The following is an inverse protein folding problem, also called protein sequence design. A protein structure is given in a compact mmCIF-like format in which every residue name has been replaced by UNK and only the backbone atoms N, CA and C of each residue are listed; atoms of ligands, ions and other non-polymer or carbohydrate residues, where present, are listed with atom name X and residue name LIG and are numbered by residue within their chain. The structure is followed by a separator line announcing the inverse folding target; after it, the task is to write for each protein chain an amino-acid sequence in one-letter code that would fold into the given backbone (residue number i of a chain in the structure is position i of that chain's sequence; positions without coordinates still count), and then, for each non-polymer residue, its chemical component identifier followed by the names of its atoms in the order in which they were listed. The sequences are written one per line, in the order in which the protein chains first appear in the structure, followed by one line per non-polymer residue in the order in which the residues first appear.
data_IF_460862832958
#
_entry.id   IF_460862832958
#
_cell.length_a   1.000
_cell.length_b   1.000
_cell.length_c   1.000
_cell.angle_alpha   90.00
_cell.angle_beta   90.00
_cell.angle_gamma   90.00
#
_symmetry.space_group_name_H-M   'P 1'
#
loop_
_entity.id
_entity.type
_entity.pdbx_description
1 polymer ?
#
# COMPACT_ATOMS: atom_id res chain seq x y z
N UNK A 1 -8.36 19.93 -2.65
CA UNK A 1 -7.91 20.15 -1.70
C UNK A 1 -6.61 19.23 -0.88
N UNK A 2 -5.50 19.63 -0.32
CA UNK A 2 -5.06 18.38 0.58
C UNK A 2 -5.41 18.71 1.75
N UNK A 3 -5.07 17.55 2.50
CA UNK A 3 -5.22 17.60 3.83
C UNK A 3 -4.62 16.40 4.52
N UNK A 4 -4.28 16.48 5.70
CA UNK A 4 -3.56 15.39 6.45
C UNK A 4 -4.41 13.75 5.98
N UNK A 5 -3.87 12.87 6.51
CA UNK A 5 -4.08 11.46 6.68
C UNK A 5 -5.47 11.88 7.81
N UNK A 6 -5.76 10.39 7.59
CA UNK A 6 -7.01 10.43 8.72
C UNK A 6 -6.09 10.35 10.13
N UNK A 7 -6.76 11.45 11.21
CA UNK A 7 -6.10 11.21 12.44
C UNK A 7 -4.81 12.11 12.43
N UNK A 8 -4.59 12.94 11.08
CA UNK A 8 -3.27 13.67 10.68
C UNK A 8 -1.95 12.91 11.58
N UNK A 9 -2.07 11.88 11.10
CA UNK A 9 -1.01 10.71 11.44
C UNK A 9 -0.25 10.28 10.58
N UNK A 10 1.24 10.79 10.68
CA UNK A 10 2.41 10.38 9.61
C UNK A 10 2.99 8.78 9.90
N UNK A 11 3.65 8.18 8.58
CA UNK A 11 4.34 7.04 8.87
C UNK A 11 5.16 6.82 7.73
N UNK A 12 6.67 6.61 8.64
CA UNK A 12 7.71 6.05 7.92
C UNK A 12 7.67 4.60 7.38
N UNK A 13 8.06 4.39 6.07
CA UNK A 13 8.07 2.61 5.36
C UNK A 13 9.11 2.53 5.28
N UNK A 14 9.96 1.35 5.84
CA UNK A 14 10.98 1.14 4.92
C UNK A 14 11.19 0.64 3.26
N UNK A 15 11.87 1.38 2.43
CA UNK A 15 11.22 1.32 1.15
C UNK A 15 12.84 0.36 0.74
N UNK A 16 12.24 -0.76 -0.22
CA UNK A 16 13.55 -1.26 -0.42
C UNK A 16 14.21 -0.57 -1.75
N UNK A 17 15.13 -1.28 -2.27
CA UNK A 17 16.17 -0.71 -2.94
C UNK A 17 15.78 -0.72 -4.59
N UNK A 18 15.02 -2.44 -4.58
CA UNK A 18 14.07 -2.46 -5.96
C UNK A 18 12.84 -1.71 -6.30
N UNK A 19 11.94 -1.41 -4.75
CA UNK A 19 11.14 -0.39 -4.99
C UNK A 19 11.92 1.28 -5.46
N UNK A 20 12.96 1.67 -4.64
CA UNK A 20 13.62 3.37 -4.98
C UNK A 20 13.93 2.97 -6.53
N UNK A 21 14.17 1.84 -7.24
CA UNK A 21 15.01 1.84 -8.59
C UNK A 21 13.48 1.72 -9.36
N UNK A 22 12.59 1.27 -9.25
CA UNK A 22 11.51 1.26 -9.86
C UNK A 22 10.25 2.63 -9.86
N UNK A 23 10.48 3.67 -8.65
CA UNK A 23 10.43 5.25 -8.75
C UNK A 23 11.41 5.95 -9.40
N UNK A 24 12.10 5.65 -9.18
CA UNK A 24 13.14 6.36 -10.19
C UNK A 24 12.72 6.80 -11.20
N UNK A 25 12.79 5.27 -12.35
CA UNK A 25 12.26 4.68 -13.49
C UNK A 25 10.96 5.61 -13.81
N UNK A 26 9.79 5.06 -13.05
CA UNK A 26 8.75 5.90 -12.98
C UNK A 26 8.88 7.14 -13.31
N UNK A 27 9.77 8.88 -12.20
CA UNK A 27 10.27 9.91 -12.20
C UNK A 27 10.85 9.86 -13.35
N UNK A 28 11.63 9.42 -14.13
CA UNK A 28 12.69 10.00 -15.01
C UNK A 28 11.60 9.70 -16.77
N UNK A 29 10.60 8.52 -16.54
CA UNK A 29 9.66 8.33 -17.38
C UNK A 29 8.20 9.18 -17.53
N UNK A 30 7.84 9.62 -16.30
CA UNK A 30 6.94 10.43 -16.38
C UNK A 30 7.14 11.52 -15.08
N UNK A 31 7.66 12.69 -15.38
CA UNK A 31 8.56 14.14 -14.82
C UNK A 31 7.36 14.00 -13.73
N UNK A 32 7.52 14.30 -12.15
CA UNK A 32 6.89 14.69 -11.57
C UNK A 32 6.52 15.82 -11.48
N UNK A 33 4.70 16.04 -11.54
CA UNK A 33 4.27 16.96 -11.87
C UNK A 33 3.43 17.83 -10.50
N UNK A 34 4.02 19.32 -10.52
CA UNK A 34 3.76 20.15 -9.22
C UNK A 34 2.36 20.55 -9.62
N UNK A 35 1.71 20.14 -8.46
CA UNK A 35 0.37 20.97 -8.33
C UNK A 35 0.11 21.44 -7.02
N UNK A 36 -0.82 22.87 -6.76
CA UNK A 36 -1.17 23.81 -5.72
C UNK A 36 -2.47 23.78 -5.91
N UNK A 37 -3.11 23.05 -4.26
CA UNK A 37 -4.32 23.37 -3.68
C UNK A 37 -4.62 23.81 -2.44
N UNK A 38 -5.59 24.08 -2.34
CA UNK A 38 -6.21 24.94 -0.47
C UNK A 38 -5.71 23.31 0.18
N UNK A 39 -5.34 24.27 1.42
CA UNK A 39 -5.16 23.74 2.43
C UNK A 39 -6.39 23.32 3.77
N UNK A 40 -6.93 21.77 4.05
CA UNK A 40 -8.31 21.13 4.15
C UNK A 40 -9.72 22.00 4.55
N UNK A 41 -9.84 23.41 3.88
CA UNK A 41 -10.78 23.98 3.24
C UNK A 41 -10.66 24.79 2.21
N UNK A 42 -11.58 24.67 0.73
CA UNK A 42 -11.24 25.21 -0.14
C UNK A 42 -10.94 26.64 -0.68
N UNK A 43 -11.07 27.48 0.95
CA UNK A 43 -10.82 28.86 1.01
C UNK A 43 -9.58 29.01 1.84
N UNK A 44 -8.84 27.35 1.99
CA UNK A 44 -7.51 27.62 3.09
C UNK A 44 -6.27 27.97 2.73
N UNK A 45 -5.29 28.44 3.20
CA UNK A 45 -3.62 28.72 2.52
C UNK A 45 -3.73 28.07 1.33
N UNK A 46 -3.01 27.57 0.00
CA UNK A 46 -2.60 27.45 -1.09
C UNK A 46 -1.25 26.40 -0.33
N UNK A 47 -1.07 25.68 -1.19
CA UNK A 47 0.43 24.53 -0.70
C UNK A 47 0.69 23.73 -1.92
N UNK A 48 1.72 23.76 -2.06
CA UNK A 48 2.46 23.06 -3.27
C UNK A 48 3.31 21.51 -2.98
N UNK A 49 2.53 20.47 -3.92
CA UNK A 49 3.20 19.19 -3.60
C UNK A 49 3.56 18.47 -5.01
N UNK A 50 4.47 17.72 -5.12
CA UNK A 50 5.34 17.13 -6.42
C UNK A 50 4.71 15.78 -5.98
N UNK A 51 3.12 15.14 -7.51
CA UNK A 51 2.54 14.02 -7.34
C UNK A 51 3.77 13.14 -8.37
N UNK A 52 4.40 12.12 -7.85
CA UNK A 52 4.92 10.92 -8.36
C UNK A 52 4.02 10.24 -9.63
N UNK A 53 3.04 10.47 -9.07
CA UNK A 53 1.78 9.55 -10.09
C UNK A 53 0.90 10.13 -10.56
N UNK A 54 0.78 10.85 -11.60
CA UNK A 54 -0.35 11.56 -12.35
C UNK A 54 -1.23 10.33 -13.46
N UNK A 55 -2.86 10.71 -13.42
CA UNK A 55 -3.64 10.66 -14.63
C UNK A 55 -2.81 11.09 -16.05
N UNK A 56 -3.29 10.69 -17.14
CA UNK A 56 -2.64 11.01 -18.76
C UNK A 56 -3.10 12.51 -18.80
N UNK A 57 -4.10 13.15 -17.55
CA UNK A 57 -3.70 14.92 -18.37
C UNK A 57 -2.99 15.55 -16.89
N UNK A 58 -1.98 14.74 -16.13
CA UNK A 58 -1.00 15.60 -15.12
C UNK A 58 -1.62 15.82 -14.34
N UNK A 59 -3.10 15.38 -13.69
CA UNK A 59 -3.43 15.43 -12.01
C UNK A 59 -3.42 14.21 -11.79
N UNK A 60 -4.35 14.72 -10.40
CA UNK A 60 -4.35 13.36 -9.46
C UNK A 60 -5.11 12.51 -9.44
N UNK A 61 -4.33 10.58 -9.41
CA UNK A 61 -5.22 9.84 -9.87
C UNK A 61 -6.55 9.61 -8.83
N UNK A 62 -7.18 9.52 -9.52
CA UNK A 62 -8.99 9.13 -9.00
C UNK A 62 -9.21 8.14 -9.03
N UNK A 63 -9.17 7.05 -7.48
CA UNK A 63 -9.26 5.67 -7.18
C UNK A 63 -10.26 5.23 -8.38
N UNK A 64 -11.46 5.90 -8.15
CA UNK A 64 -12.33 5.09 -9.19
C UNK A 64 -12.24 5.31 -10.49
N UNK A 65 -11.62 6.18 -11.24
CA UNK A 65 -11.38 6.25 -12.75
C UNK A 65 -9.94 4.86 -13.08
N UNK A 66 -9.09 5.05 -12.10
CA UNK A 66 -7.51 3.98 -12.06
C UNK A 66 -8.29 2.88 -11.80
N UNK A 67 -9.28 2.28 -10.72
CA UNK A 67 -9.69 1.17 -10.71
C UNK A 67 -10.28 0.47 -11.76
N UNK A 68 -11.32 1.66 -12.56
CA UNK A 68 -11.99 1.07 -13.94
C UNK A 68 -11.14 1.08 -15.14
N UNK A 69 -10.44 2.18 -15.36
CA UNK A 69 -9.64 2.34 -16.70
C UNK A 69 -8.08 1.21 -16.79
N UNK A 70 -7.65 0.80 -15.42
CA UNK A 70 -6.36 0.10 -15.07
C UNK A 70 -6.52 -0.93 -14.33
N UNK A 71 -6.51 -0.77 -13.44
CA UNK A 71 -6.88 -1.87 -12.62
C UNK A 71 -7.49 -3.19 -12.56
N UNK A 72 -9.03 -2.75 -13.11
CA UNK A 72 -9.65 -4.44 -13.28
C UNK A 72 -9.23 -4.93 -14.71
N UNK A 73 -8.90 -4.16 -16.15
CA UNK A 73 -8.05 -4.62 -17.19
C UNK A 73 -6.93 -5.20 -17.04
N UNK A 74 -6.12 -5.11 -15.83
CA UNK A 74 -5.16 -5.48 -15.42
C UNK A 74 -4.79 -6.61 -15.08
N UNK A 75 -6.70 -6.81 -13.69
CA UNK A 75 -6.52 -8.41 -13.31
C UNK A 75 -7.27 -9.03 -14.24
N UNK A 76 -7.91 -8.82 -15.52
CA UNK A 76 -8.25 -9.79 -16.78
C UNK A 76 -7.17 -10.31 -17.01
N UNK A 77 -6.22 -9.08 -17.73
CA UNK A 77 -4.90 -9.65 -18.26
C UNK A 77 -4.01 -10.33 -17.59
N UNK A 78 -4.39 -10.48 -16.23
CA UNK A 78 -3.70 -11.62 -14.74
C UNK A 78 -4.72 -12.65 -15.00
N UNK A 79 -5.65 -13.47 -15.59
CA UNK A 79 -6.78 -13.98 -15.44
C UNK A 79 -7.57 -14.15 -13.99
N UNK A 80 -7.19 -13.05 -13.72
CA UNK A 80 -7.84 -12.80 -11.68
C UNK A 80 -9.30 -12.84 -11.87
N UNK A 81 -9.97 -12.39 -13.04
CA UNK A 81 -11.67 -11.96 -12.77
C UNK A 81 -11.97 -12.34 -14.46
N UNK A 82 -13.09 -12.40 -14.79
CA UNK A 82 -13.33 -12.23 -16.57
C UNK A 82 -13.01 -10.80 -17.23
N UNK A 83 -12.98 -11.33 -18.81
CA UNK A 83 -13.98 -9.83 -18.99
C UNK A 83 -14.63 -8.98 -18.70
N UNK A 84 -14.68 -7.78 -19.19
CA UNK A 84 -15.85 -6.71 -19.42
C UNK A 84 -16.71 -7.45 -19.70
N UNK A 85 -18.15 -7.68 -19.45
CA UNK A 85 -19.24 -7.42 -20.06
C UNK A 85 -19.77 -6.78 -20.85
N UNK A 86 -20.60 -7.28 -22.32
CA UNK A 86 -21.10 -6.72 -23.49
C UNK A 86 -21.13 -5.04 -23.08
N UNK A 87 -21.53 -4.68 -22.18
CA UNK A 87 -21.59 -3.01 -21.68
C UNK A 87 -21.09 -2.20 -20.85
N UNK A 88 -19.70 -3.40 -21.26
CA UNK A 88 -18.17 -2.46 -21.00
C UNK A 88 -18.25 -2.46 -19.52
N UNK A 89 -18.75 -3.56 -18.55
CA UNK A 89 -18.31 -3.18 -16.97
C UNK A 89 -17.84 -4.46 -16.34
N UNK A 90 -17.05 -4.40 -15.75
CA UNK A 90 -16.15 -5.20 -15.30
C UNK A 90 -17.37 -6.06 -13.73
N UNK A 91 -17.28 -7.17 -13.69
CA UNK A 91 -17.79 -8.02 -12.15
C UNK A 91 -16.99 -7.59 -10.91
N UNK A 92 -17.64 -7.26 -9.96
CA UNK A 92 -17.22 -6.74 -8.58
C UNK A 92 -16.41 -7.68 -8.34
N UNK A 93 -15.02 -7.56 -8.17
CA UNK A 93 -13.53 -8.36 -7.59
C UNK A 93 -13.62 -7.54 -6.58
N UNK A 94 -14.05 -8.13 -5.05
CA UNK A 94 -13.41 -7.57 -4.49
C UNK A 94 -12.57 -7.95 -3.24
N UNK A 95 -12.08 -9.29 -4.03
CA UNK A 95 -11.08 -9.57 -3.35
C UNK A 95 -9.73 -9.65 -3.96
N UNK A 96 -10.11 -9.18 -5.42
CA UNK A 96 -8.82 -8.52 -5.87
C UNK A 96 -8.55 -7.02 -6.38
N UNK A 97 -9.77 -6.45 -5.11
CA UNK A 97 -9.34 -4.89 -5.02
C UNK A 97 -7.66 -4.31 -5.06
N UNK A 98 -7.35 -3.10 -4.90
CA UNK A 98 -6.07 -2.49 -4.53
C UNK A 98 -5.67 -2.81 -3.41
N UNK A 99 -6.51 -3.14 -2.13
CA UNK A 99 -6.41 -3.49 -0.99
C UNK A 99 -5.31 -4.76 -1.00
N UNK A 100 -5.83 -5.76 -1.88
CA UNK A 100 -5.25 -7.00 -1.63
C UNK A 100 -4.02 -6.61 -1.44
N UNK A 101 -3.19 -5.91 -2.55
CA UNK A 101 -1.75 -5.09 -2.55
C UNK A 101 -1.27 -5.14 -1.28
N UNK A 102 -2.31 -4.65 -0.11
CA UNK A 102 -1.80 -4.09 1.30
C UNK A 102 -1.82 -5.41 2.13
N UNK A 103 -2.97 -6.17 1.38
CA UNK A 103 -2.69 -7.35 2.42
C UNK A 103 -1.71 -8.37 1.95
N UNK A 104 -1.26 -8.49 1.05
CA UNK A 104 0.12 -9.30 0.38
C UNK A 104 1.31 -8.77 0.62
N UNK A 105 1.46 -7.45 1.20
CA UNK A 105 2.79 -6.68 1.53
C UNK A 105 2.96 -7.10 3.32
N UNK A 106 1.84 -7.10 4.31
CA UNK A 106 1.46 -7.43 5.01
C UNK A 106 2.29 -9.02 5.38
N UNK A 107 0.98 -10.05 4.35
CA UNK A 107 1.47 -11.30 4.32
C UNK A 107 3.36 -11.84 4.23
N UNK A 108 3.85 -10.63 3.43
CA UNK A 108 4.95 -11.25 3.30
C UNK A 108 6.16 -10.79 4.30
N UNK A 109 5.55 -9.94 5.13
CA UNK A 109 6.74 -9.54 5.88
C UNK A 109 6.58 -10.11 7.33
N UNK A 110 5.24 -10.58 7.74
CA UNK A 110 5.24 -11.29 8.41
C UNK A 110 5.23 -12.78 8.41
N UNK A 111 5.69 -13.74 6.58
CA UNK A 111 5.94 -14.66 6.62
C UNK A 111 7.04 -15.00 6.85
N UNK A 112 8.48 -13.48 6.85
CA UNK A 112 9.44 -13.03 6.59
C UNK A 112 10.08 -12.93 7.89
N UNK A 113 9.03 -13.21 9.39
CA UNK A 113 9.37 -13.24 10.24
C UNK A 113 9.06 -11.96 11.00
N UNK A 114 9.38 -10.72 10.39
CA UNK A 114 8.86 -9.44 11.09
C UNK A 114 7.80 -9.18 11.84
N UNK A 115 8.13 -8.25 12.94
CA UNK A 115 7.24 -8.04 14.08
C UNK A 115 5.84 -7.09 13.89
N UNK A 116 5.02 -8.19 14.55
CA UNK A 116 3.60 -7.55 13.66
C UNK A 116 3.32 -6.01 14.74
N UNK A 117 4.18 -5.58 15.55
CA UNK A 117 4.21 -4.14 16.10
C UNK A 117 4.51 -3.40 14.68
N UNK A 118 5.73 -3.98 14.11
CA UNK A 118 6.39 -2.58 12.85
C UNK A 118 5.27 -3.12 11.84
N UNK A 119 4.76 -4.21 11.62
CA UNK A 119 3.66 -4.19 10.50
C UNK A 119 2.60 -3.37 10.71
N UNK A 120 1.84 -3.48 11.62
CA UNK A 120 0.96 -2.38 12.08
C UNK A 120 1.04 -1.06 12.00
N UNK A 121 2.46 -0.42 12.30
CA UNK A 121 2.91 0.48 12.24
C UNK A 121 3.55 0.85 10.80
N UNK A 122 3.93 0.51 9.98
CA UNK A 122 3.94 0.65 8.33
C UNK A 122 2.60 0.83 7.85
N UNK A 123 1.13 0.13 8.29
CA UNK A 123 0.08 -0.07 7.75
C UNK A 123 -0.28 0.93 8.29
N UNK A 124 0.12 1.78 9.55
CA UNK A 124 -0.55 2.55 9.82
C UNK A 124 -2.22 2.37 10.80
N UNK A 125 -1.77 0.97 11.01
CA UNK A 125 -3.58 0.55 12.29
C UNK A 125 -2.81 1.29 13.31
N UNK A 126 -4.30 2.33 14.35
CA UNK A 126 -4.15 2.70 15.42
C UNK A 126 -4.03 1.91 16.11
N UNK A 127 -4.87 0.42 15.52
CA UNK A 127 -4.91 -0.36 16.82
C UNK A 127 -4.22 -1.79 16.27
N UNK A 128 -2.67 -1.94 16.90
CA UNK A 128 -2.51 -3.18 16.75
C UNK A 128 -3.13 -4.63 16.79
N UNK A 129 -4.09 -4.72 17.55
CA UNK A 129 -4.91 -5.99 17.47
C UNK A 129 -6.08 -6.38 16.23
N UNK A 130 -6.05 -4.71 15.49
CA UNK A 130 -6.43 -5.08 13.99
C UNK A 130 -5.40 -6.09 13.04
N UNK A 131 -4.28 -5.74 12.99
CA UNK A 131 -3.44 -6.36 12.59
C UNK A 131 -2.73 -7.86 13.27
N UNK A 132 -3.40 -8.05 14.40
CA UNK A 132 -3.13 -9.52 15.01
C UNK A 132 -4.47 -10.38 14.69
N UNK A 133 -5.53 -9.92 14.52
CA UNK A 133 -6.60 -10.07 14.34
C UNK A 133 -6.63 -10.82 13.16
N UNK A 134 -6.11 -9.78 11.93
CA UNK A 134 -5.86 -10.04 10.75
C UNK A 134 -4.97 -11.12 9.87
N UNK A 135 -4.03 -10.77 10.76
CA UNK A 135 -2.65 -11.40 9.97
C UNK A 135 -1.97 -12.68 10.81
N UNK A 136 -2.70 -12.80 12.11
CA UNK A 136 -2.09 -13.35 13.06
C UNK A 136 -1.55 -14.87 12.46
N UNK A 137 -2.53 -15.89 11.88
CA UNK A 137 -2.49 -16.75 11.36
C UNK A 137 -1.30 -17.42 10.27
N UNK A 138 -0.67 -16.40 9.53
CA UNK A 138 -0.14 -16.41 8.52
C UNK A 138 1.51 -16.39 9.75
N UNK A 139 2.02 -16.09 10.57
CA UNK A 139 3.01 -16.39 11.60
C UNK A 139 3.50 -17.40 11.76
N UNK A 140 4.66 -17.46 11.29
CA UNK A 140 5.40 -19.47 11.39
C UNK A 140 5.42 -19.57 12.56
N UNK A 141 5.44 -20.69 13.28
CA UNK A 141 5.52 -21.13 14.29
C UNK A 141 7.07 -20.84 15.00
N UNK A 142 6.80 -20.33 15.89
CA UNK A 142 8.15 -19.78 17.07
C UNK A 142 8.85 -21.09 17.37
N UNK A 143 8.26 -22.12 18.47
CA UNK A 143 8.85 -22.75 19.23
C UNK A 143 10.23 -23.09 19.47
N UNK A 144 10.93 -23.22 18.12
CA UNK A 144 12.42 -23.53 17.82
C UNK A 144 13.22 -22.23 17.62
N UNK A 145 12.77 -20.94 17.49
CA UNK A 145 13.47 -20.38 17.26
C UNK A 145 13.24 -19.60 18.95
N UNK A 146 11.91 -19.76 19.72
CA UNK A 146 12.45 -19.28 20.48
C UNK A 146 13.04 -19.91 21.68
N UNK A 147 13.31 -21.36 21.44
CA UNK A 147 14.47 -22.04 21.96
C UNK A 147 15.73 -21.56 21.98
N UNK A 148 16.39 -21.58 20.61
CA UNK A 148 17.69 -21.25 20.17
C UNK A 148 18.06 -19.97 20.66
N UNK A 149 16.94 -18.52 20.92
CA UNK A 149 17.61 -17.46 21.09
C UNK A 149 17.17 -17.28 22.84
N UNK A 150 16.87 -18.02 23.71
CA UNK A 150 16.97 -18.18 24.63
C UNK A 150 18.91 -18.91 25.35
N UNK A 151 19.01 -20.07 24.05
CA UNK A 151 20.26 -21.13 24.36
C UNK A 151 21.50 -20.41 24.19
N UNK A 152 21.11 -19.29 22.78
CA UNK A 152 22.30 -18.24 22.23
C UNK A 152 23.04 -17.21 23.47
N UNK A 153 21.88 -16.93 24.55
CA UNK A 153 22.21 -15.91 25.69
C UNK A 153 22.93 -16.40 26.71
N UNK A 154 22.26 -17.89 26.85
CA UNK A 154 22.62 -18.64 28.40
C UNK A 154 23.73 -19.60 28.34
N UNK A 155 24.19 -19.90 27.14
CA UNK A 155 24.83 -21.03 26.68
C UNK A 155 26.64 -20.17 26.65
N UNK A 156 26.82 -18.81 27.06
CA UNK A 156 27.59 -17.83 27.10
C UNK A 156 28.30 -17.90 28.31
#
# INVERSE_FOLDING_TARGET
MFAPPKCSKERDVPLPSSVTEALRVHMDTFKPVEITLPWRKPDGPKVSARLLFTNTAGWIVWRSNFNIQEWKPALTVAGLIPDASEDGKYESAREHGMHALRHFYASVLLDAGESIKAVSQYLGHTDPALTLRVYAHLMPSSQERTRRAIDSVMQN
#
